data_IF_838423134653
#
_entry.id   IF_838423134653
#
_cell.length_a   1.000
_cell.length_b   1.000
_cell.length_c   1.000
_cell.angle_alpha   90.00
_cell.angle_beta   90.00
_cell.angle_gamma   90.00
#
_symmetry.space_group_name_H-M   'P 1'
#
loop_
_entity.id
_entity.type
_entity.pdbx_description
1 polymer ?
#
# COMPACT_ATOMS: atom_id res chain seq x y z
N UNK A 1 -15.09 -13.80 -16.98
CA UNK A 1 -14.10 -14.64 -15.89
C UNK A 1 -13.11 -15.53 -16.76
N UNK A 2 -11.67 -14.94 -17.20
CA UNK A 2 -10.57 -15.81 -17.02
C UNK A 2 -10.27 -16.79 -16.10
N UNK A 3 -10.61 -17.98 -16.09
CA UNK A 3 -9.97 -18.87 -15.10
C UNK A 3 -8.80 -19.85 -15.87
N UNK A 4 -7.70 -19.86 -15.86
CA UNK A 4 -6.72 -20.42 -16.73
C UNK A 4 -5.61 -20.83 -16.10
N UNK A 5 -5.09 -22.14 -15.91
CA UNK A 5 -3.35 -22.16 -15.60
C UNK A 5 -3.15 -21.91 -17.06
N UNK A 6 -1.81 -20.95 -16.88
CA UNK A 6 -0.48 -20.58 -17.91
C UNK A 6 -1.17 -19.62 -19.20
N UNK A 7 -1.81 -18.52 -18.29
CA UNK A 7 -2.09 -17.35 -19.77
C UNK A 7 -0.70 -16.53 -19.69
N UNK A 8 0.00 -16.86 -20.74
CA UNK A 8 1.23 -16.07 -21.24
C UNK A 8 0.85 -14.79 -21.94
N UNK A 9 0.62 -13.80 -20.95
CA UNK A 9 0.57 -12.00 -21.66
C UNK A 9 1.38 -11.53 -21.93
N UNK A 10 2.07 -11.29 -23.07
CA UNK A 10 3.73 -10.91 -23.23
C UNK A 10 3.15 -9.62 -23.83
N UNK A 11 4.42 -8.35 -23.53
CA UNK A 11 4.30 -7.24 -24.90
C UNK A 11 3.26 -6.73 -25.13
N UNK A 12 1.96 -6.53 -24.70
CA UNK A 12 0.63 -6.35 -24.83
C UNK A 12 0.40 -5.55 -23.79
N UNK A 13 -0.95 -4.18 -24.69
CA UNK A 13 -1.39 -3.15 -23.91
C UNK A 13 -2.96 -3.70 -23.72
N UNK A 14 -3.50 -3.87 -22.27
CA UNK A 14 -4.93 -3.90 -22.50
C UNK A 14 -5.77 -2.93 -21.35
N UNK A 15 -6.44 -2.42 -22.90
CA UNK A 15 -6.87 -0.91 -22.43
C UNK A 15 -8.43 -0.96 -21.54
N UNK A 16 -8.99 -0.47 -20.35
CA UNK A 16 -9.90 -0.63 -19.99
C UNK A 16 -10.90 0.73 -20.55
N UNK A 17 -11.79 0.62 -20.94
CA UNK A 17 -12.84 1.62 -21.80
C UNK A 17 -13.64 1.81 -20.80
N UNK A 18 -13.75 2.78 -19.90
CA UNK A 18 -14.56 2.94 -18.99
C UNK A 18 -15.55 1.68 -18.24
N UNK A 19 -14.29 1.10 -17.50
CA UNK A 19 -15.14 0.17 -17.17
C UNK A 19 -15.88 0.22 -16.23
N UNK A 20 -17.27 -0.22 -15.29
CA UNK A 20 -18.31 0.02 -14.27
C UNK A 20 -18.70 -0.89 -13.90
N UNK A 21 -17.71 -1.26 -12.55
CA UNK A 21 -18.17 -2.52 -11.97
C UNK A 21 -19.19 -2.27 -10.94
N UNK A 22 -20.14 -2.91 -10.41
CA UNK A 22 -21.62 -2.70 -9.69
C UNK A 22 -22.05 -3.55 -8.38
N UNK A 23 -21.47 -3.79 -6.96
CA UNK A 23 -21.48 -4.67 -6.52
C UNK A 23 -23.03 -4.47 -5.80
N UNK A 24 -23.94 -5.40 -6.45
CA UNK A 24 -25.27 -5.30 -6.29
C UNK A 24 -25.90 -5.97 -4.77
N UNK A 25 -27.00 -5.32 -4.17
CA UNK A 25 -27.36 -5.62 -3.08
C UNK A 25 -27.39 -7.11 -2.84
N UNK A 26 -27.85 -8.18 -3.39
CA UNK A 26 -27.99 -9.38 -3.41
C UNK A 26 -26.79 -10.41 -3.04
N UNK A 27 -25.37 -9.90 -3.34
CA UNK A 27 -24.31 -10.57 -3.37
C UNK A 27 -23.86 -10.29 -2.13
N UNK A 28 -23.33 -11.86 -1.81
CA UNK A 28 -22.79 -12.02 -0.01
C UNK A 28 -21.41 -12.39 -0.61
N UNK A 29 -20.39 -12.22 0.23
CA UNK A 29 -19.35 -12.88 0.29
C UNK A 29 -17.89 -11.90 0.21
N UNK A 30 -17.04 -12.50 -0.72
CA UNK A 30 -15.92 -11.33 -0.81
C UNK A 30 -16.22 -11.33 -1.89
N UNK A 31 -15.71 -9.92 -2.81
CA UNK A 31 -15.45 -10.25 -4.41
C UNK A 31 -14.22 -9.55 -4.71
N UNK A 32 -13.83 -10.46 -5.60
CA UNK A 32 -12.75 -10.04 -6.22
C UNK A 32 -12.50 -9.20 -7.32
N UNK A 33 -11.86 -8.09 -8.23
CA UNK A 33 -12.25 -6.53 -8.70
C UNK A 33 -10.98 -6.87 -9.43
N UNK A 34 -10.54 -6.86 -11.13
CA UNK A 34 -9.36 -7.04 -11.65
C UNK A 34 -9.77 -7.51 -12.65
N UNK A 35 -8.70 -7.45 -13.82
CA UNK A 35 -8.65 -8.05 -15.08
C UNK A 35 -9.20 -9.63 -15.02
N UNK A 36 -8.16 -9.98 -13.41
CA UNK A 36 -8.75 -10.92 -13.07
C UNK A 36 -9.06 -11.29 -11.98
N UNK A 37 -10.24 -11.75 -11.75
CA UNK A 37 -10.68 -12.10 -9.99
C UNK A 37 -9.76 -12.55 -9.39
N UNK A 38 -9.40 -13.57 -9.46
CA UNK A 38 -8.38 -14.53 -8.55
C UNK A 38 -6.82 -14.65 -9.40
N UNK A 39 -6.14 -14.81 -9.12
CA UNK A 39 -4.91 -15.33 -9.51
C UNK A 39 -3.35 -16.09 -9.36
N UNK A 40 -3.71 -17.01 -9.45
CA UNK A 40 -2.78 -18.36 -9.32
C UNK A 40 -3.44 -19.03 -8.27
N UNK A 41 -3.72 -20.23 -7.14
CA UNK A 41 -3.97 -20.97 -6.47
C UNK A 41 -2.92 -22.29 -6.20
N UNK A 42 -3.86 -23.68 -6.29
CA UNK A 42 -2.99 -25.17 -6.52
C UNK A 42 -1.59 -25.07 -8.07
N UNK A 43 -2.11 -23.99 -8.97
CA UNK A 43 -1.33 -23.98 -9.65
C UNK A 43 -0.71 -22.33 -10.09
N UNK A 44 0.62 -22.05 -9.79
CA UNK A 44 1.35 -20.73 -10.47
C UNK A 44 0.40 -20.28 -11.43
N UNK A 45 0.55 -18.87 -10.94
CA UNK A 45 0.22 -17.94 -12.30
C UNK A 45 1.47 -16.81 -12.35
N UNK A 46 1.63 -16.51 -14.16
CA UNK A 46 2.70 -15.73 -14.13
C UNK A 46 1.98 -14.52 -15.48
N UNK A 47 2.17 -13.37 -14.82
CA UNK A 47 1.89 -12.19 -15.88
C UNK A 47 2.87 -11.79 -15.71
N UNK A 48 3.25 -11.08 -17.13
CA UNK A 48 4.84 -10.82 -17.40
C UNK A 48 4.57 -9.48 -18.66
N UNK A 49 5.29 -8.40 -18.72
CA UNK A 49 5.39 -7.89 -19.88
C UNK A 49 4.31 -7.11 -20.23
N UNK A 50 3.30 -6.73 -19.31
CA UNK A 50 2.03 -6.42 -19.96
C UNK A 50 2.04 -4.69 -19.18
N UNK A 51 0.86 -3.95 -20.08
CA UNK A 51 0.39 -2.80 -19.80
C UNK A 51 -1.04 -2.44 -19.50
N UNK A 52 -1.32 -2.08 -18.46
CA UNK A 52 -2.66 -1.96 -18.53
C UNK A 52 -3.07 -0.42 -18.65
N UNK A 53 -4.23 -0.15 -19.45
CA UNK A 53 -4.38 1.28 -19.31
C UNK A 53 -5.84 1.54 -19.34
N UNK A 54 -6.49 2.94 -19.15
CA UNK A 54 -7.89 3.30 -18.56
C UNK A 54 -8.19 3.91 -17.84
N UNK A 55 -9.39 3.42 -17.17
CA UNK A 55 -10.24 3.61 -16.05
C UNK A 55 -11.53 2.57 -15.85
N UNK A 56 -11.49 2.78 -14.19
CA UNK A 56 -12.18 1.49 -13.61
C UNK A 56 -13.12 2.43 -12.29
N UNK A 57 -14.73 2.35 -12.38
CA UNK A 57 -15.41 3.00 -11.38
C UNK A 57 -15.78 1.45 -10.99
N UNK A 58 -15.86 1.41 -9.27
CA UNK A 58 -16.57 0.39 -8.60
C UNK A 58 -17.53 1.17 -7.73
N UNK A 59 -18.59 0.87 -7.78
CA UNK A 59 -19.51 1.15 -7.48
C UNK A 59 -20.04 0.22 -6.31
N UNK A 60 -19.66 0.54 -4.96
CA UNK A 60 -20.38 -0.38 -3.37
C UNK A 60 -21.67 -0.38 -3.15
N UNK A 61 -23.11 -0.94 -3.52
CA UNK A 61 -24.01 -0.61 -2.94
C UNK A 61 -24.69 -0.55 -1.30
N UNK A 62 -25.21 -0.04 -0.91
CA UNK A 62 -25.69 -0.14 0.57
C UNK A 62 -25.83 -1.72 0.91
N UNK A 63 -25.21 -2.23 1.38
CA UNK A 63 -25.92 -3.88 2.08
C UNK A 63 -26.20 -3.83 3.64
N UNK A 64 -26.85 -4.56 4.08
CA UNK A 64 -27.39 -4.67 5.83
C UNK A 64 -26.21 -5.74 6.47
N UNK A 65 -25.60 -6.57 5.55
CA UNK A 65 -24.40 -8.02 5.50
C UNK A 65 -23.59 -7.38 4.88
N UNK A 66 -22.21 -7.08 6.21
CA UNK A 66 -21.00 -7.06 5.36
C UNK A 66 -20.18 -7.97 4.71
N UNK A 67 -19.33 -7.64 4.04
CA UNK A 67 -18.29 -7.98 2.80
C UNK A 67 -17.08 -7.27 2.67
N UNK A 68 -16.52 -8.11 1.70
CA UNK A 68 -15.22 -8.12 1.80
C UNK A 68 -14.97 -7.78 0.14
N UNK A 69 -14.32 -6.23 -0.09
CA UNK A 69 -13.86 -6.05 -1.65
C UNK A 69 -12.38 -6.44 -1.57
N UNK A 70 -11.80 -6.74 -2.69
CA UNK A 70 -10.41 -6.73 -2.61
C UNK A 70 -10.66 -6.51 -3.90
N UNK A 71 -9.50 -5.15 -4.70
CA UNK A 71 -9.59 -4.63 -6.03
C UNK A 71 -8.52 -3.99 -6.21
N UNK A 72 -8.00 -4.37 -7.69
CA UNK A 72 -6.94 -3.91 -8.54
C UNK A 72 -6.99 -3.98 -9.73
N UNK A 73 -6.18 -3.29 -10.93
CA UNK A 73 -6.29 -3.32 -11.98
C UNK A 73 -6.10 -4.73 -12.61
N UNK A 74 -4.74 -5.08 -12.03
CA UNK A 74 -4.82 -7.00 -12.45
C UNK A 74 -4.96 -7.66 -12.00
N UNK A 75 -5.11 -7.32 -10.91
CA UNK A 75 -6.06 -9.07 -9.90
C UNK A 75 -6.84 -8.53 -8.75
N UNK A 76 -8.16 -9.15 -8.30
CA UNK A 76 -8.61 -8.89 -6.93
C UNK A 76 -7.35 -9.45 -5.68
N UNK A 77 -7.37 -10.49 -6.47
CA UNK A 77 -6.68 -11.48 -5.31
C UNK A 77 -5.47 -12.35 -5.81
N UNK A 78 -4.11 -12.32 -5.47
CA UNK A 78 -3.17 -12.96 -6.23
C UNK A 78 -2.45 -14.12 -5.11
N UNK A 79 -2.83 -15.20 -5.36
CA UNK A 79 -2.30 -16.17 -4.47
C UNK A 79 -0.98 -16.76 -4.49
N UNK A 80 -0.40 -17.25 -5.94
CA UNK A 80 0.54 -18.29 -6.05
C UNK A 80 1.26 -17.39 -7.57
N UNK A 81 2.43 -17.68 -7.40
CA UNK A 81 3.45 -17.28 -9.33
C UNK A 81 3.99 -15.85 -9.24
N UNK A 82 4.08 -15.49 -10.05
CA UNK A 82 4.85 -14.31 -10.22
C UNK A 82 3.98 -13.01 -11.57
N UNK A 83 4.52 -11.85 -10.86
CA UNK A 83 4.09 -10.76 -11.42
C UNK A 83 5.35 -10.16 -11.86
N UNK A 84 5.82 -9.37 -13.05
CA UNK A 84 7.16 -9.18 -13.81
C UNK A 84 6.69 -8.20 -14.69
N UNK A 85 7.56 -7.25 -14.64
CA UNK A 85 6.77 -6.26 -15.60
C UNK A 85 6.22 -5.80 -16.01
N UNK A 86 5.31 -5.38 -14.93
CA UNK A 86 4.11 -4.91 -15.20
C UNK A 86 3.76 -3.60 -14.97
N UNK A 87 2.71 -3.01 -15.92
CA UNK A 87 2.60 -1.26 -15.59
C UNK A 87 1.25 -1.05 -15.56
N UNK A 88 0.81 -0.40 -14.57
CA UNK A 88 -0.74 0.25 -14.46
C UNK A 88 -1.00 1.33 -14.30
N UNK A 89 -1.19 1.69 -15.85
CA UNK A 89 -1.82 2.90 -16.13
C UNK A 89 -3.70 3.56 -15.93
N UNK A 90 -4.19 2.61 -14.76
CA UNK A 90 -5.87 2.79 -14.95
C UNK A 90 -5.92 3.58 -13.67
N UNK A 91 -6.08 4.41 -14.13
CA UNK A 91 -7.45 5.32 -12.87
C UNK A 91 -8.57 4.64 -12.09
N UNK A 92 -8.67 4.28 -10.86
CA UNK A 92 -9.50 3.57 -10.34
C UNK A 92 -10.14 4.46 -9.21
N UNK A 93 -11.33 4.59 -9.72
CA UNK A 93 -12.35 5.26 -8.42
C UNK A 93 -13.38 4.54 -7.62
N UNK A 94 -13.25 4.47 -6.22
CA UNK A 94 -14.02 3.51 -5.49
C UNK A 94 -15.10 4.22 -4.92
N UNK A 95 -16.50 3.89 -4.92
CA UNK A 95 -17.21 4.55 -3.81
C UNK A 95 -17.88 3.50 -2.95
N UNK A 96 -18.34 3.26 -1.74
CA UNK A 96 -19.23 2.75 -1.01
C UNK A 96 -20.00 3.29 -0.47
N UNK A 97 -21.31 2.78 -0.37
CA UNK A 97 -22.69 3.42 0.09
C UNK A 97 -23.08 2.87 1.42
N UNK A 98 -21.61 2.53 1.87
CA UNK A 98 -22.51 1.42 3.18
C UNK A 98 -22.81 0.32 2.93
N UNK A 99 -21.98 -0.37 3.52
CA UNK A 99 -21.79 -2.06 3.85
C UNK A 99 -20.80 -2.65 3.35
N UNK A 100 -19.39 -2.33 3.29
CA UNK A 100 -18.34 -2.96 2.93
C UNK A 100 -17.58 -3.56 4.33
N UNK A 101 -17.36 -3.84 4.97
CA UNK A 101 -16.92 -4.48 6.46
C UNK A 101 -15.09 -4.00 6.35
N UNK A 102 -14.64 -4.87 4.91
CA UNK A 102 -13.32 -4.63 4.28
C UNK A 102 -12.63 -4.34 3.15
N UNK A 103 -12.24 -3.33 3.02
CA UNK A 103 -11.29 -3.26 1.52
C UNK A 103 -9.85 -2.96 1.21
N UNK A 104 -9.65 -4.12 0.18
CA UNK A 104 -8.41 -4.12 -0.36
C UNK A 104 -8.52 -3.60 -1.47
N UNK A 105 -7.51 -2.64 -1.46
CA UNK A 105 -7.62 -2.01 -2.84
C UNK A 105 -6.11 -1.43 -3.21
N UNK A 106 -5.68 -1.93 -4.73
CA UNK A 106 -4.69 -1.59 -5.11
C UNK A 106 -4.24 -1.22 -6.44
N UNK A 107 -3.54 -0.35 -6.70
CA UNK A 107 -3.03 0.29 -8.06
C UNK A 107 -3.08 -1.45 -9.13
N UNK A 108 -2.58 -2.19 -8.63
CA UNK A 108 -2.38 -3.56 -9.52
C UNK A 108 -3.04 -4.71 -8.89
N UNK A 109 -3.13 -4.90 -7.27
CA UNK A 109 -3.38 -6.04 -6.56
C UNK A 109 -3.82 -5.49 -5.27
N UNK A 110 -5.53 -6.36 -5.35
CA UNK A 110 -6.16 -5.39 -3.95
C UNK A 110 -5.73 -6.82 -3.11
N UNK A 111 -5.57 -7.62 -2.74
CA UNK A 111 -4.56 -8.48 -2.20
C UNK A 111 -3.72 -9.56 -2.35
N UNK A 112 -2.57 -9.34 -1.54
CA UNK A 112 -1.61 -10.70 -2.17
C UNK A 112 -1.41 -11.82 -0.94
N UNK A 113 -2.00 -12.80 -1.24
CA UNK A 113 -2.49 -13.75 -0.42
C UNK A 113 -1.73 -14.78 -0.39
N UNK A 114 -0.53 -15.48 0.20
CA UNK A 114 0.19 -16.91 -0.08
C UNK A 114 -0.66 -17.47 0.90
N UNK A 115 -0.91 -18.56 1.12
CA UNK A 115 -1.62 -19.43 2.26
C UNK A 115 -1.02 -20.63 1.90
N UNK A 116 0.14 -20.80 2.53
CA UNK A 116 0.69 -22.61 3.00
C UNK A 116 2.47 -22.18 3.00
N UNK A 117 2.98 -22.70 3.44
CA UNK A 117 4.65 -22.57 3.38
C UNK A 117 5.40 -23.50 2.25
N UNK A 118 4.67 -23.60 1.05
CA UNK A 118 5.37 -23.82 0.06
C UNK A 118 4.92 -22.79 -1.28
N UNK A 119 3.90 -21.98 -1.12
CA UNK A 119 3.37 -21.07 -1.93
C UNK A 119 4.21 -19.78 -2.37
N UNK A 120 4.60 -19.65 -3.15
CA UNK A 120 5.85 -18.28 -3.26
C UNK A 120 4.89 -17.50 -4.32
N UNK A 121 4.75 -16.01 -3.79
CA UNK A 121 4.21 -15.14 -4.79
C UNK A 121 5.39 -14.13 -4.20
N UNK A 122 5.81 -13.84 -6.50
CA UNK A 122 6.91 -13.47 -6.47
C UNK A 122 6.73 -11.61 -6.87
N UNK A 123 7.26 -10.80 -6.96
CA UNK A 123 7.42 -9.85 -7.76
C UNK A 123 8.93 -9.36 -8.64
N UNK A 124 8.64 -9.22 -9.78
CA UNK A 124 10.26 -9.33 -10.43
C UNK A 124 10.43 -8.02 -11.40
N UNK A 125 11.46 -7.61 -11.83
CA UNK A 125 11.62 -6.57 -12.85
C UNK A 125 11.01 -5.53 -12.13
N UNK A 126 10.29 -4.51 -13.20
CA UNK A 126 9.56 -3.33 -12.69
C UNK A 126 8.14 -3.81 -12.59
N UNK A 127 7.39 -3.52 -11.12
CA UNK A 127 5.86 -3.65 -11.01
C UNK A 127 5.95 -2.26 -10.68
N UNK A 128 4.97 -1.44 -11.30
CA UNK A 128 4.80 -0.29 -11.78
C UNK A 128 3.48 0.53 -11.67
N UNK A 129 3.02 1.36 -10.81
CA UNK A 129 1.59 1.87 -10.85
C UNK A 129 1.63 3.35 -11.25
N UNK A 130 1.11 3.34 -12.30
CA UNK A 130 1.17 5.01 -12.92
C UNK A 130 -0.62 5.95 -12.85
N UNK A 131 -1.73 5.00 -12.67
CA UNK A 131 -3.01 5.62 -12.39
C UNK A 131 -3.26 6.00 -11.24
N UNK A 132 -3.64 7.00 -10.87
CA UNK A 132 -4.39 7.76 -9.89
C UNK A 132 -5.01 6.57 -8.93
N UNK A 133 -5.67 6.57 -7.78
CA UNK A 133 -6.34 6.24 -6.91
C UNK A 133 -7.28 7.02 -6.12
N UNK A 134 -8.85 7.31 -6.40
CA UNK A 134 -9.83 8.25 -5.92
C UNK A 134 -10.53 6.72 -5.15
N UNK A 135 -10.44 7.17 -3.63
CA UNK A 135 -11.50 6.44 -2.74
C UNK A 135 -11.96 6.52 -1.37
N UNK A 136 -13.51 6.32 -1.93
CA UNK A 136 -14.51 6.90 -0.85
C UNK A 136 -14.84 5.78 0.04
N UNK A 137 -13.95 5.25 1.18
CA UNK A 137 -14.62 4.35 1.89
C UNK A 137 -15.69 4.46 3.20
N UNK A 138 -16.22 3.31 3.84
CA UNK A 138 -16.88 3.43 4.62
C UNK A 138 -17.24 2.60 5.80
N UNK A 139 -15.72 1.51 5.64
CA UNK A 139 -15.09 1.03 7.13
C UNK A 139 -13.59 0.91 6.65
N UNK A 140 -13.30 -0.23 7.30
CA UNK A 140 -11.78 -0.59 7.38
C UNK A 140 -11.00 -0.58 5.79
N UNK A 141 -10.29 -0.17 5.77
CA UNK A 141 -9.52 -0.04 4.13
C UNK A 141 -8.27 -0.21 4.38
N UNK A 142 -7.57 -1.39 3.55
CA UNK A 142 -6.24 -1.36 3.32
C UNK A 142 -5.84 -0.94 1.63
N UNK A 143 -5.18 0.63 1.89
CA UNK A 143 -5.23 1.19 0.34
C UNK A 143 -3.61 1.08 0.55
N UNK A 144 -3.14 0.26 -0.94
CA UNK A 144 -1.58 1.41 -1.47
C UNK A 144 -1.70 1.21 -2.86
N UNK A 145 -0.97 2.25 -3.29
CA UNK A 145 -0.98 2.84 -4.10
C UNK A 145 -0.42 1.65 -5.33
N UNK A 146 0.26 0.79 -5.03
CA UNK A 146 0.23 -0.87 -6.02
C UNK A 146 -0.08 -2.27 -5.23
N UNK A 147 -0.34 -2.44 -4.18
CA UNK A 147 -0.81 -3.18 -3.40
C UNK A 147 -1.85 -3.18 -2.35
N UNK A 148 -2.91 -2.92 -2.12
CA UNK A 148 -4.00 -2.86 -1.08
C UNK A 148 -3.39 -3.46 0.26
N UNK A 149 -3.21 -4.92 0.44
CA UNK A 149 -3.11 -5.88 1.26
C UNK A 149 -1.83 -7.19 0.69
N UNK A 150 -0.84 -7.01 1.45
CA UNK A 150 0.25 -7.97 1.26
C UNK A 150 0.48 -8.98 2.58
N UNK A 151 -0.25 -10.00 3.04
CA UNK A 151 -0.71 -11.10 4.14
C UNK A 151 0.25 -12.24 3.62
N UNK A 152 0.94 -12.73 4.83
CA UNK A 152 1.51 -13.74 3.91
C UNK A 152 2.12 -15.25 5.09
N UNK A 153 1.41 -16.23 5.14
CA UNK A 153 2.10 -17.36 5.80
C UNK A 153 3.13 -18.33 4.99
N UNK A 154 3.13 -17.82 4.06
CA UNK A 154 4.11 -18.31 2.62
C UNK A 154 5.55 -17.44 2.61
N UNK A 155 5.88 -17.32 1.31
CA UNK A 155 6.92 -16.26 0.63
C UNK A 155 6.27 -15.45 -0.15
N UNK A 156 6.77 -13.84 0.05
CA UNK A 156 6.58 -12.51 -0.78
C UNK A 156 8.24 -12.47 -1.06
N UNK A 157 8.46 -12.66 -2.55
CA UNK A 157 9.80 -11.90 -2.83
C UNK A 157 9.60 -10.87 -3.42
N UNK A 158 10.43 -9.61 -2.70
CA UNK A 158 10.52 -8.62 -3.03
C UNK A 158 12.17 -8.17 -3.30
N UNK A 159 12.77 -8.70 -3.37
CA UNK A 159 13.74 -8.85 -3.48
C UNK A 159 14.82 -8.86 -4.95
N UNK A 160 15.99 -8.41 -4.97
CA UNK A 160 16.82 -8.93 -6.41
C UNK A 160 16.56 -8.22 -7.69
N UNK A 161 16.84 -7.10 -8.06
CA UNK A 161 16.58 -6.56 -9.48
C UNK A 161 14.87 -6.55 -9.75
N UNK A 162 14.38 -6.11 -8.41
CA UNK A 162 13.06 -5.72 -8.43
C UNK A 162 12.67 -4.00 -7.83
N UNK A 163 12.19 -3.93 -8.80
CA UNK A 163 11.61 -2.12 -8.38
C UNK A 163 9.99 -2.30 -8.21
N UNK A 164 9.48 -1.80 -7.21
CA UNK A 164 8.31 -1.41 -7.21
C UNK A 164 7.74 -0.10 -6.74
N UNK A 165 6.80 0.15 -7.92
CA UNK A 165 6.60 1.72 -7.88
C UNK A 165 5.30 2.14 -7.62
N UNK A 166 4.94 2.97 -7.25
CA UNK A 166 3.57 3.81 -7.24
C UNK A 166 4.17 5.54 -7.68
N UNK A 167 3.76 6.02 -9.07
CA UNK A 167 3.79 7.01 -9.60
C UNK A 167 2.58 8.21 -9.32
N UNK A 168 1.08 7.18 -9.00
CA UNK A 168 -0.03 7.76 -9.00
C UNK A 168 -0.67 8.36 -7.99
N UNK A 169 -0.90 9.01 -8.20
CA UNK A 169 -1.53 9.72 -6.87
C UNK A 169 -2.94 8.83 -5.64
N UNK A 170 -2.70 9.09 -5.09
CA UNK A 170 -3.64 8.07 -3.89
C UNK A 170 -4.83 9.24 -3.12
N UNK A 171 -6.40 9.41 -3.18
CA UNK A 171 -6.58 10.53 -2.61
C UNK A 171 -7.83 9.65 -2.07
N UNK A 172 -7.77 9.57 -0.61
CA UNK A 172 -8.72 9.03 0.45
C UNK A 172 -9.85 9.76 0.65
N UNK A 173 -11.08 9.15 0.63
CA UNK A 173 -11.88 10.58 1.86
C UNK A 173 -13.51 9.15 2.22
N UNK A 174 -12.92 9.67 3.68
CA UNK A 174 -14.15 9.30 4.74
C UNK A 174 -15.05 10.12 4.74
N UNK A 175 -16.42 9.88 4.28
CA UNK A 175 -17.45 10.15 5.20
C UNK A 175 -17.55 10.52 6.55
N UNK A 176 -18.56 11.73 6.89
CA UNK A 176 -18.67 11.30 8.71
C UNK A 176 -19.46 10.53 9.31
N UNK A 177 -19.79 9.39 7.99
CA UNK A 177 -20.88 8.55 8.71
C UNK A 177 -20.11 6.91 8.43
N UNK A 178 -18.92 7.19 7.95
CA UNK A 178 -17.95 6.13 7.85
C UNK A 178 -17.48 5.92 9.18
N UNK A 179 -17.08 4.35 9.46
CA UNK A 179 -17.38 3.92 10.86
C UNK A 179 -16.08 2.63 10.77
N UNK A 180 -14.95 3.11 10.25
CA UNK A 180 -13.74 2.58 10.22
C UNK A 180 -13.33 2.15 11.42
N UNK A 181 -12.48 1.14 12.29
CA UNK A 181 -12.03 0.62 13.28
C UNK A 181 -10.41 1.09 13.25
N UNK A 182 -9.86 0.42 12.03
CA UNK A 182 -8.41 0.18 11.58
C UNK A 182 -8.40 0.73 10.06
N UNK A 183 -7.94 1.24 9.65
CA UNK A 183 -7.14 2.03 8.39
C UNK A 183 -5.98 1.89 8.23
N UNK A 184 -5.31 1.16 6.79
CA UNK A 184 -4.02 1.23 6.45
C UNK A 184 -3.91 2.04 5.16
N UNK A 185 -2.69 2.88 4.81
CA UNK A 185 -2.59 3.58 3.81
C UNK A 185 -0.69 3.82 3.25
N UNK A 186 -1.04 3.12 2.19
CA UNK A 186 0.67 3.55 1.76
C UNK A 186 0.90 3.82 0.25
N UNK A 187 2.00 4.72 0.43
CA UNK A 187 2.12 4.64 -1.22
C UNK A 187 2.43 3.58 -2.11
N UNK A 188 2.73 2.60 -1.38
CA UNK A 188 3.20 1.40 -2.34
C UNK A 188 1.92 -0.05 -1.79
N UNK A 189 2.25 -0.24 -0.45
CA UNK A 189 1.90 -0.88 0.35
C UNK A 189 0.65 -0.46 1.25
N UNK A 190 -0.70 -1.16 1.48
CA UNK A 190 -1.31 -0.52 2.52
C UNK A 190 -1.17 -1.13 3.88
N UNK A 191 -0.91 -2.34 3.81
CA UNK A 191 -0.80 -3.46 5.36
C UNK A 191 0.37 -4.52 4.79
N UNK A 192 1.35 -4.58 4.65
CA UNK A 192 2.53 -5.61 4.63
C UNK A 192 2.94 -6.43 5.85
N UNK A 193 2.24 -7.58 5.55
CA UNK A 193 2.21 -8.61 6.94
C UNK A 193 2.82 -9.85 6.54
N UNK A 194 4.33 -10.18 7.26
CA UNK A 194 5.05 -11.27 6.04
C UNK A 194 5.89 -12.15 6.71
N UNK A 195 6.70 -13.30 6.64
CA UNK A 195 6.97 -13.87 7.35
C UNK A 195 8.79 -13.53 6.27
N UNK A 196 9.07 -12.78 5.45
CA UNK A 196 10.11 -12.51 4.68
C UNK A 196 10.71 -11.61 5.21
N UNK A 197 12.10 -11.77 5.49
CA UNK A 197 13.28 -10.91 6.29
C UNK A 197 14.32 -9.65 5.16
N UNK A 198 13.15 -9.82 3.82
CA UNK A 198 13.81 -9.17 2.94
C UNK A 198 13.01 -8.47 2.29
N UNK A 199 12.76 -7.11 1.88
CA UNK A 199 12.00 -6.11 1.28
C UNK A 199 12.83 -4.83 0.84
N UNK A 200 13.24 -5.14 -0.47
CA UNK A 200 13.28 -3.90 -1.09
C UNK A 200 13.10 -3.29 -2.27
N UNK A 201 13.59 -2.14 -2.30
CA UNK A 201 13.47 -1.10 -3.72
C UNK A 201 11.52 -0.86 -3.92
N UNK A 202 11.22 -0.68 -2.29
CA UNK A 202 9.64 -0.11 -2.46
C UNK A 202 9.61 1.81 -2.84
N UNK A 203 9.33 1.95 -3.67
CA UNK A 203 9.52 3.26 -3.94
C UNK A 203 8.03 4.01 -3.99
N UNK A 204 7.82 5.50 -3.43
CA UNK A 204 6.72 6.49 -3.84
C UNK A 204 6.70 7.38 -4.71
N UNK A 205 6.72 7.97 -5.16
CA UNK A 205 6.82 9.16 -6.20
C UNK A 205 5.37 9.78 -5.83
N UNK A 206 4.07 9.29 -6.02
CA UNK A 206 2.85 9.63 -6.00
C UNK A 206 2.35 10.55 -4.29
N UNK A 207 1.53 11.97 -4.68
CA UNK A 207 1.24 12.20 -3.33
C UNK A 207 0.25 11.60 -2.80
N UNK A 208 -0.03 11.08 -1.19
CA UNK A 208 -0.94 10.64 -0.72
C UNK A 208 -2.26 11.65 0.15
N UNK A 209 -3.35 11.98 -0.47
CA UNK A 209 -4.33 12.58 0.58
C UNK A 209 -4.98 12.04 0.76
N UNK A 210 -5.14 12.49 2.40
CA UNK A 210 -5.95 12.03 2.94
C UNK A 210 -7.31 13.12 4.00
N UNK A 211 -8.46 13.12 3.16
CA UNK A 211 -9.80 14.10 4.11
C UNK A 211 -10.54 12.74 4.68
N UNK A 212 -10.80 13.49 6.38
CA UNK A 212 -11.66 12.34 7.10
C UNK A 212 -12.20 13.21 7.88
N UNK A 213 -13.59 13.17 8.54
CA UNK A 213 -14.15 13.98 9.02
C UNK A 213 -14.91 12.96 9.94
N UNK A 214 -14.35 13.51 11.39
CA UNK A 214 -14.94 13.06 12.82
C UNK A 214 -15.28 11.81 13.01
N UNK A 215 -13.96 10.81 13.13
CA UNK A 215 -13.44 9.53 13.48
C UNK A 215 -12.50 9.02 14.07
N UNK A 216 -13.14 8.26 15.18
CA UNK A 216 -12.14 7.55 16.37
C UNK A 216 -11.78 6.52 15.60
N UNK A 217 -11.30 6.10 14.43
CA UNK A 217 -10.87 5.33 13.82
C UNK A 217 -8.97 5.47 13.85
N UNK A 218 -8.28 4.63 14.00
CA UNK A 218 -7.06 4.45 13.76
C UNK A 218 -6.49 4.40 12.70
N UNK A 219 -5.62 5.31 12.11
CA UNK A 219 -5.07 5.14 10.85
C UNK A 219 -3.32 4.62 10.81
N UNK A 220 -3.18 4.09 10.24
CA UNK A 220 -1.55 3.68 9.69
C UNK A 220 -1.26 4.23 8.27
N UNK A 221 -0.76 5.79 7.95
CA UNK A 221 -0.59 5.97 7.08
C UNK A 221 1.33 6.20 6.80
N UNK A 222 1.65 5.18 5.66
CA UNK A 222 2.88 6.16 5.54
C UNK A 222 3.30 5.78 3.96
N UNK A 223 4.32 7.02 3.76
CA UNK A 223 5.03 7.26 2.71
C UNK A 223 4.89 6.14 1.40
N UNK A 224 5.40 4.82 1.69
CA UNK A 224 5.77 3.81 1.35
C UNK A 224 4.42 2.53 1.48
N UNK A 225 4.29 2.23 2.80
CA UNK A 225 3.62 1.38 3.76
C UNK A 225 3.05 2.37 4.75
N UNK A 226 1.67 1.69 4.78
CA UNK A 226 0.51 2.02 6.05
C UNK A 226 1.33 0.67 7.48
N UNK A 227 1.25 -0.14 7.26
CA UNK A 227 2.01 -0.83 8.29
C UNK A 227 2.94 -1.82 7.35
N UNK A 228 4.33 -1.92 8.23
CA UNK A 228 5.13 -2.92 7.88
C UNK A 228 5.08 -3.98 9.20
N UNK A 229 4.77 -5.42 9.18
CA UNK A 229 5.15 -6.07 10.59
C UNK A 229 5.38 -7.28 9.95
N UNK A 230 6.18 -8.35 10.53
CA UNK A 230 6.51 -9.51 11.10
C UNK A 230 5.32 -10.45 11.36
N UNK A 231 5.08 -11.89 10.63
CA UNK A 231 3.46 -12.58 10.99
C UNK A 231 3.93 -13.03 12.54
N UNK A 232 5.43 -13.77 12.19
CA UNK A 232 5.51 -14.44 13.32
C UNK A 232 6.90 -14.21 14.67
N UNK A 233 6.92 -13.17 14.65
CA UNK A 233 7.94 -12.26 15.89
C UNK A 233 9.36 -12.54 15.10
N UNK A 234 9.58 -12.55 13.76
CA UNK A 234 11.02 -12.73 12.74
C UNK A 234 10.79 -11.87 12.86
N UNK A 235 12.06 -11.34 12.14
CA UNK A 235 13.13 -10.55 12.16
C UNK A 235 13.09 -9.03 10.39
N UNK A 236 12.15 -8.49 10.18
CA UNK A 236 12.20 -8.05 8.73
C UNK A 236 13.17 -6.31 8.78
N UNK A 237 13.97 -7.34 8.03
CA UNK A 237 15.04 -5.83 7.34
C UNK A 237 14.81 -5.31 5.98
N UNK A 238 13.72 -4.37 5.96
CA UNK A 238 13.30 -3.70 4.93
C UNK A 238 14.89 -3.06 4.54
N UNK A 239 14.93 -2.71 3.19
CA UNK A 239 16.66 -1.99 2.20
C UNK A 239 15.98 -1.44 1.10
N UNK A 240 16.16 -0.10 1.07
CA UNK A 240 15.83 0.92 0.04
C UNK A 240 14.43 1.13 -0.02
N UNK A 241 13.64 1.79 1.17
CA UNK A 241 12.21 2.51 0.81
C UNK A 241 12.53 3.85 1.10
N UNK A 242 11.91 4.60 -0.19
CA UNK A 242 11.94 5.32 -0.83
C UNK A 242 10.18 6.23 -1.07
N UNK A 243 10.47 7.23 -0.39
CA UNK A 243 9.35 8.48 -0.29
C UNK A 243 9.69 9.47 -1.39
N UNK A 244 9.21 9.96 -2.17
CA UNK A 244 9.25 11.60 -2.81
C UNK A 244 8.14 12.07 -2.69
N UNK A 245 6.63 11.40 -2.87
CA UNK A 245 5.71 12.09 -2.54
C UNK A 245 5.38 12.52 -1.28
N UNK A 246 4.54 13.94 -1.21
CA UNK A 246 4.02 14.52 0.02
C UNK A 246 2.40 13.29 -0.04
N UNK A 247 2.51 13.65 1.81
CA UNK A 247 1.59 12.98 2.43
C UNK A 247 0.87 14.68 3.29
N UNK A 248 -0.50 14.73 2.60
CA UNK A 248 -1.44 15.78 2.62
C UNK A 248 -2.63 14.88 4.07
N UNK A 249 -3.25 15.41 4.85
CA UNK A 249 -3.65 15.10 5.93
C UNK A 249 -4.60 15.87 6.48
N UNK A 250 -5.93 15.96 5.76
CA UNK A 250 -7.11 16.69 6.71
C UNK A 250 -7.86 16.14 7.49
N UNK A 251 -8.04 16.63 8.42
CA UNK A 251 -9.14 15.30 9.37
C UNK A 251 -9.45 16.76 10.70
N UNK A 252 -10.74 16.12 11.27
CA UNK A 252 -11.16 16.92 12.46
C UNK A 252 -11.15 16.45 13.55
N UNK A 253 -10.49 15.21 13.99
CA UNK A 253 -9.91 14.39 15.00
C UNK A 253 -9.57 13.09 14.41
N UNK A 254 -8.60 12.50 14.79
CA UNK A 254 -8.21 11.47 14.34
C UNK A 254 -7.74 10.96 16.24
N UNK A 255 -8.20 9.35 15.60
CA UNK A 255 -7.90 8.68 17.09
C UNK A 255 -6.45 8.95 17.56
N UNK A 256 -6.05 8.88 18.60
CA UNK A 256 -4.40 8.97 19.48
C UNK A 256 -3.97 8.42 18.90
N UNK A 257 -3.91 6.75 18.65
CA UNK A 257 -2.64 6.20 18.40
C UNK A 257 -2.90 6.13 16.77
N UNK A 258 -3.30 6.86 15.94
CA UNK A 258 -3.02 6.92 14.79
C UNK A 258 -1.48 7.44 14.24
N UNK A 259 -1.06 6.16 13.21
CA UNK A 259 0.70 6.70 13.63
C UNK A 259 0.62 7.29 11.89
N UNK A 260 2.11 8.38 12.02
CA UNK A 260 1.61 8.81 10.68
C UNK A 260 3.58 8.53 10.33
N UNK A 261 4.02 8.27 9.50
CA UNK A 261 5.45 8.39 8.89
C UNK A 261 5.65 8.47 7.34
N UNK A 262 6.42 9.25 7.26
CA UNK A 262 6.96 9.39 5.89
C UNK A 262 7.36 8.81 4.53
N UNK A 263 7.58 7.45 5.50
CA UNK A 263 7.89 6.03 4.93
C UNK A 263 6.95 4.85 5.65
N UNK A 264 7.21 4.79 6.50
CA UNK A 264 6.18 3.93 7.38
C UNK A 264 5.36 4.02 8.43
N UNK A 265 4.33 3.90 8.23
CA UNK A 265 3.07 4.38 8.96
C UNK A 265 3.50 3.68 10.78
N UNK A 266 3.33 2.65 10.82
CA UNK A 266 3.57 1.66 11.92
C UNK A 266 4.51 0.31 11.34
N UNK A 267 5.68 0.13 12.27
CA UNK A 267 6.51 -0.97 12.19
C UNK A 267 7.05 -1.82 13.20
N UNK A 268 6.43 -2.73 12.56
CA UNK A 268 7.36 -4.18 13.78
C UNK A 268 7.89 -4.91 13.87
N UNK A 269 9.10 -4.30 12.81
CA UNK A 269 10.12 -4.99 12.20
C UNK A 269 11.50 -4.88 13.27
N UNK A 270 12.61 -5.13 13.04
CA UNK A 270 13.60 -5.00 14.11
C UNK A 270 15.07 -4.20 13.33
N UNK A 271 14.70 -3.72 12.07
CA UNK A 271 15.93 -3.09 11.74
C UNK A 271 15.10 -2.60 10.11
N UNK A 272 15.96 -1.33 9.51
CA UNK A 272 16.20 -1.06 8.28
C UNK A 272 16.91 -0.18 7.57
N UNK A 273 17.29 -0.34 6.53
CA UNK A 273 18.31 0.20 5.85
C UNK A 273 18.00 1.08 4.84
N UNK A 274 18.71 1.87 4.34
CA UNK A 274 18.77 3.04 3.17
C UNK A 274 17.14 3.65 3.12
N UNK A 275 16.57 3.69 4.21
CA UNK A 275 14.58 4.36 4.50
C UNK A 275 15.12 5.63 4.17
N UNK A 276 14.32 6.63 3.35
CA UNK A 276 14.42 7.87 2.92
C UNK A 276 13.12 8.41 2.72
N UNK A 277 12.41 9.49 2.82
CA UNK A 277 11.83 10.23 3.15
C UNK A 277 12.10 11.93 1.84
N UNK A 278 12.10 12.18 1.25
CA UNK A 278 12.09 13.80 0.43
C UNK A 278 10.60 14.12 0.81
N UNK A 279 9.81 13.62 0.54
CA UNK A 279 8.01 13.84 0.40
C UNK A 279 8.29 15.04 2.44
N UNK A 280 6.95 15.67 1.65
CA UNK A 280 6.29 16.70 3.20
C UNK A 280 5.40 16.21 4.02
N UNK A 281 5.55 16.27 5.00
CA UNK A 281 3.70 15.38 5.41
C UNK A 281 3.33 17.12 6.27
N UNK A 282 2.13 17.01 5.79
CA UNK A 282 1.08 17.74 5.80
C UNK A 282 -0.32 17.73 6.98
N UNK A 283 -0.04 17.80 7.86
CA UNK A 283 -1.37 17.22 8.83
C UNK A 283 -2.41 18.52 9.68
N UNK A 284 -3.20 18.44 9.27
CA UNK A 284 -4.14 19.52 9.75
C UNK A 284 -5.08 18.76 10.22
N UNK A 285 -5.61 19.81 12.06
CA UNK A 285 -6.46 18.91 12.76
C UNK A 285 -6.25 18.60 13.75
N UNK A 286 -6.67 17.67 14.99
CA UNK A 286 -6.16 17.11 16.36
C UNK A 286 -6.36 15.98 16.55
N UNK A 287 -5.56 15.52 17.58
CA UNK A 287 -5.65 13.76 18.13
C UNK A 287 -4.80 13.31 17.62
N UNK A 288 -3.75 13.29 16.58
CA UNK A 288 -2.70 12.39 16.61
C UNK A 288 -1.38 12.67 17.44
N UNK A 289 -0.93 11.79 18.05
CA UNK A 289 0.42 11.61 18.63
C UNK A 289 1.83 11.25 17.74
N UNK A 290 1.84 10.43 16.93
CA UNK A 290 2.52 9.49 16.64
C UNK A 290 2.95 10.31 14.79
N UNK A 291 3.43 11.17 14.55
CA UNK A 291 4.11 12.10 13.57
C UNK A 291 5.28 11.52 13.55
N UNK A 292 6.08 11.08 12.43
CA UNK A 292 7.48 11.23 12.51
C UNK A 292 7.83 11.23 10.73
N UNK A 293 8.68 11.95 10.31
CA UNK A 293 9.55 11.75 8.89
C UNK A 293 9.60 10.53 8.39
N UNK A 294 10.15 9.48 9.56
CA UNK A 294 10.00 8.21 9.09
C UNK A 294 9.04 7.10 9.03
N UNK A 295 9.06 6.63 10.65
CA UNK A 295 8.24 6.37 11.27
C UNK A 295 6.89 6.39 12.18
N UNK A 296 6.43 6.21 11.86
CA UNK A 296 4.97 7.10 12.78
C UNK A 296 5.16 6.06 14.05
N UNK A 297 4.64 4.85 14.46
CA UNK A 297 4.95 4.41 15.15
C UNK A 297 5.71 2.91 15.16
N UNK A 298 6.33 2.45 16.09
CA UNK A 298 7.02 1.31 16.28
C UNK A 298 6.07 0.16 17.43
N UNK A 299 5.96 -1.11 17.06
CA UNK A 299 5.42 -1.78 18.29
C UNK A 299 6.70 -2.11 19.19
N UNK A 300 7.47 -3.15 18.58
CA UNK A 300 8.90 -3.11 19.53
C UNK A 300 10.17 -3.16 18.29
N UNK A 301 10.97 -1.89 18.63
CA UNK A 301 12.42 -2.57 18.24
C UNK A 301 13.29 -3.39 19.51
N UNK A 302 13.45 -4.91 18.63
CA UNK A 302 14.63 -5.22 19.70
C UNK A 302 15.84 -5.42 19.22
N UNK A 303 16.75 -4.44 19.16
CA UNK A 303 18.00 -4.17 18.26
C UNK A 303 18.59 -2.71 17.94
N UNK A 304 19.42 -2.70 17.22
CA UNK A 304 19.98 -1.46 16.99
C UNK A 304 19.49 -0.97 15.52
N UNK A 305 18.19 0.08 15.68
CA UNK A 305 17.94 0.42 14.45
C UNK A 305 19.02 1.79 13.83
N UNK A 306 19.34 1.53 12.78
CA UNK A 306 20.38 2.66 11.77
C UNK A 306 19.18 3.69 11.06
N UNK A 307 19.63 4.74 11.21
CA UNK A 307 19.08 5.28 10.85
C UNK A 307 20.08 6.47 9.61
N UNK A 308 20.37 6.45 7.89
CA UNK A 308 21.13 6.49 7.50
C UNK A 308 20.82 7.92 6.69
N UNK A 309 19.68 8.53 6.67
CA UNK A 309 19.43 10.02 6.37
C UNK A 309 17.84 9.94 6.47
N UNK A 310 17.36 11.28 6.87
CA UNK A 310 16.04 11.62 7.10
C UNK A 310 15.93 13.40 6.96
N UNK A 311 15.08 13.78 5.71
CA UNK A 311 14.61 15.07 5.60
C UNK A 311 13.46 15.05 5.64
N UNK A 312 13.41 15.84 7.19
CA UNK A 312 12.06 16.31 7.76
C UNK A 312 12.10 17.48 7.43
N UNK A 313 11.05 18.26 6.67
CA UNK A 313 10.51 19.70 6.40
C UNK A 313 9.68 19.82 7.41
N UNK A 314 9.23 20.73 8.30
CA UNK A 314 8.53 21.36 9.34
C UNK A 314 7.12 20.90 9.17
N UNK A 315 6.68 19.05 9.78
CA UNK A 315 5.61 19.27 10.19
C UNK A 315 4.81 20.27 11.15
N UNK A 316 3.61 20.78 11.06
CA UNK A 316 3.01 21.49 11.33
C UNK A 316 3.26 21.34 13.03
N UNK A 317 2.08 22.44 13.69
CA UNK A 317 2.25 22.41 15.16
C UNK A 317 1.78 21.15 15.96
N UNK A 318 2.31 20.32 15.92
CA UNK A 318 2.60 18.74 16.25
C UNK A 318 3.62 18.51 17.00
N UNK A 319 3.56 18.10 18.13
CA UNK A 319 5.29 17.56 18.60
C UNK A 319 5.68 16.17 17.48
N UNK A 320 6.80 16.69 16.82
CA UNK A 320 7.56 15.97 16.21
C UNK A 320 8.36 15.14 17.16
N UNK A 321 7.74 13.54 17.42
CA UNK A 321 8.75 12.84 18.26
C UNK A 321 9.97 11.84 17.97
N UNK A 322 10.92 12.72 17.84
CA UNK A 322 12.39 12.82 17.45
C UNK A 322 12.41 11.13 18.54
N UNK A 323 12.32 10.21 17.55
CA UNK A 323 12.82 9.00 18.05
C UNK A 323 14.25 8.80 17.75
N UNK A 324 15.11 8.89 18.97
CA UNK A 324 16.40 8.91 19.23
C UNK A 324 17.65 7.52 18.76
N UNK A 325 17.63 8.01 17.69
CA UNK A 325 18.37 7.33 16.97
C UNK A 325 19.54 7.29 17.29
N UNK A 326 20.50 6.65 17.44
CA UNK A 326 22.10 6.62 17.68
C UNK A 326 22.61 6.96 16.11
N UNK A 327 23.14 7.95 15.96
CA UNK A 327 23.54 8.45 14.81
C UNK A 327 24.75 7.98 14.42
N UNK A 328 24.47 6.89 13.07
CA UNK A 328 25.63 6.30 12.65
C UNK A 328 26.64 7.31 11.80
N UNK A 329 27.72 7.90 12.04
CA UNK A 329 28.55 8.61 11.82
C UNK A 329 28.95 8.54 10.08
N UNK A 330 28.44 7.75 9.33
CA UNK A 330 28.92 7.98 8.20
C UNK A 330 27.49 8.28 7.19
N UNK A 331 27.58 9.33 6.94
CA UNK A 331 26.61 10.30 5.80
C UNK A 331 27.37 9.60 4.63
N UNK A 332 26.12 8.68 4.52
CA UNK A 332 26.23 7.83 3.18
C UNK A 332 25.17 8.77 1.80
N UNK A 333 25.95 9.84 0.94
CA UNK A 333 25.54 10.63 0.59
C UNK A 333 24.37 10.09 -0.88
N UNK A 334 23.30 10.05 -0.27
CA UNK A 334 21.77 9.96 -0.98
C UNK A 334 21.49 10.18 -2.69
N UNK A 335 22.81 10.65 -3.26
CA UNK A 335 22.49 11.34 -4.63
C UNK A 335 22.73 10.44 -5.38
N UNK A 336 23.67 9.11 -5.05
CA UNK A 336 24.57 8.32 -6.06
C UNK A 336 23.67 7.20 -6.91
N UNK A 337 22.30 6.88 -6.79
CA UNK A 337 21.72 5.77 -7.05
C UNK A 337 20.49 5.78 -7.67
N UNK A 338 19.74 7.57 -7.18
CA UNK A 338 18.51 7.34 -7.58
C UNK A 338 18.47 7.67 -9.04
N UNK A 339 17.74 7.42 -10.05
CA UNK A 339 17.80 8.23 -11.30
C UNK A 339 16.76 9.60 -11.12
N UNK A 340 17.43 10.67 -11.18
CA UNK A 340 17.68 12.19 -11.30
C UNK A 340 16.46 12.09 -12.29
N UNK A 341 15.03 12.07 -12.15
CA UNK A 341 14.45 12.92 -13.29
C UNK A 341 14.94 14.03 -14.63
N UNK A 342 15.60 13.47 -15.65
CA UNK A 342 15.93 14.24 -16.28
C UNK A 342 14.64 14.52 -17.20
N UNK A 343 14.48 15.81 -17.12
CA UNK A 343 13.45 16.37 -18.02
C UNK A 343 13.29 16.28 -19.58
#
# INVERSE_FOLDING_TARGET
>A
RLVGSEMCIRDSTITFDGIRVVIEESSKGVFDVGLFEEMGGEKEAVVKDLTLAGDMTIDAQKREDGYSLLAGSLAGKFKNGCIKNCTSKVDISFADNKGICTLCLGGLVGDLDSYGSEVEVALRGKVINEGNLTVNPCSDAYIGGVIGRATNYGKIFIKENVCVENKGDLTVQWKADAQPDHSYIGGVVGLFKTNETDIEHLHNWGNIRLDTQNTSATFNIGGVCGELTPHNYERIYPLDLYNAGNIEIKHDLLAEFSAIGGVIGSFGGSSFHQVVNEGKIIVSGKGCKYISGLLGSESSIHGNCYLYSCCVDKVGAYPVWNISYHPVTKQVPCKENHPTNQK
#
